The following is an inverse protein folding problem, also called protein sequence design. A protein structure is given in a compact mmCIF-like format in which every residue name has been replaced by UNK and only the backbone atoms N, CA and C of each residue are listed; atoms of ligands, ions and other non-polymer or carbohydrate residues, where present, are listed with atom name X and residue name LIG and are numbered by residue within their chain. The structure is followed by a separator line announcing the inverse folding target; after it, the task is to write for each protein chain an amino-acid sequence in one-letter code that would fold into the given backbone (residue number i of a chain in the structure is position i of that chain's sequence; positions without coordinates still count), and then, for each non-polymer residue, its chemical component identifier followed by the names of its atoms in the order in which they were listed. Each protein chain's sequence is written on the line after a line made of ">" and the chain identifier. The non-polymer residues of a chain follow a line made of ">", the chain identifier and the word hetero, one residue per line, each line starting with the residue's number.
data_IF_540033778569
#
_entry.id   IF_540033778569
#
_cell.length_a   1.000
_cell.length_b   1.000
_cell.length_c   1.000
_cell.angle_alpha   90.00
_cell.angle_beta   90.00
_cell.angle_gamma   90.00
#
_symmetry.space_group_name_H-M   'P 1'
#
loop_
_entity.id
_entity.type
_entity.pdbx_description
1 polymer ?
#
# COMPACT_ATOMS: atom_id res chain seq x y z
N UNK A 1 -14.50 -3.96 -36.31
CA UNK A 1 -13.67 -3.93 -34.46
C UNK A 1 -14.19 -4.68 -33.97
N UNK A 2 -13.04 -5.18 -32.88
CA UNK A 2 -13.47 -6.50 -32.24
C UNK A 2 -13.52 -5.56 -30.96
N UNK A 3 -14.52 -6.76 -29.75
CA UNK A 3 -14.60 -5.84 -28.13
C UNK A 3 -14.05 -7.28 -27.49
N UNK A 4 -13.18 -6.62 -26.12
CA UNK A 4 -13.04 -8.28 -25.42
C UNK A 4 -13.98 -7.80 -24.09
N UNK A 5 -14.76 -8.30 -22.95
CA UNK A 5 -13.98 -7.95 -21.85
C UNK A 5 -13.86 -8.97 -20.96
N UNK A 6 -12.58 -8.16 -20.50
CA UNK A 6 -11.84 -9.54 -19.73
C UNK A 6 -12.04 -9.47 -18.12
N UNK A 7 -11.94 -10.36 -17.45
CA UNK A 7 -12.22 -10.47 -15.97
C UNK A 7 -10.53 -11.09 -15.46
N UNK A 8 -10.13 -10.44 -14.90
CA UNK A 8 -8.72 -10.34 -14.23
C UNK A 8 -9.08 -10.70 -12.61
N UNK A 9 -8.32 -11.69 -12.37
CA UNK A 9 -8.70 -12.24 -10.53
C UNK A 9 -7.56 -12.16 -10.12
N UNK A 10 -6.95 -12.16 -9.08
CA UNK A 10 -5.59 -12.26 -8.22
C UNK A 10 -5.52 -11.49 -7.54
N UNK A 11 -4.05 -10.89 -7.31
CA UNK A 11 -3.68 -9.66 -6.61
C UNK A 11 -3.97 -8.49 -7.47
N UNK A 12 -5.21 -8.21 -7.50
CA UNK A 12 -5.01 -6.98 -8.67
C UNK A 12 -6.07 -5.96 -8.39
N UNK A 13 -6.53 -6.05 -6.96
CA UNK A 13 -7.15 -4.30 -6.67
C UNK A 13 -5.99 -3.87 -5.06
N UNK A 14 -5.64 -2.59 -5.07
CA UNK A 14 -5.14 -2.04 -4.14
C UNK A 14 -3.45 -2.23 -4.37
N UNK A 15 -3.26 -2.44 -5.83
CA UNK A 15 -1.74 -3.08 -6.28
C UNK A 15 -1.42 -2.36 -7.26
N UNK A 16 -1.82 -1.07 -7.44
CA UNK A 16 -1.56 0.25 -8.75
C UNK A 16 -2.01 -0.56 -10.15
N UNK A 17 -3.22 -1.75 -10.37
CA UNK A 17 -3.48 -2.34 -11.49
C UNK A 17 -3.98 -1.58 -12.31
N UNK A 18 -5.50 -0.96 -12.11
CA UNK A 18 -6.15 0.44 -12.86
C UNK A 18 -5.30 1.27 -13.24
N UNK A 19 -4.31 2.16 -12.90
CA UNK A 19 -3.45 2.84 -13.65
C UNK A 19 -2.91 1.99 -14.48
N UNK A 20 -1.93 0.67 -14.04
CA UNK A 20 -1.45 0.02 -15.06
C UNK A 20 -2.30 -0.32 -16.91
N UNK A 21 -3.24 -1.26 -16.65
CA UNK A 21 -4.11 -1.43 -17.51
C UNK A 21 -4.38 0.08 -18.07
N UNK A 22 -4.70 0.99 -17.53
CA UNK A 22 -4.68 2.48 -18.62
C UNK A 22 -3.78 2.74 -19.39
N UNK A 23 -2.25 2.48 -18.51
CA UNK A 23 -0.89 2.67 -19.63
C UNK A 23 -1.05 1.55 -20.67
N UNK A 24 -1.06 0.18 -20.53
CA UNK A 24 -0.66 -0.20 -21.49
C UNK A 24 -2.17 -0.36 -22.61
N UNK A 25 -3.78 -0.05 -22.20
CA UNK A 25 -4.05 0.15 -23.11
C UNK A 25 -3.82 1.33 -24.00
N UNK A 26 -3.40 2.68 -23.31
CA UNK A 26 -3.12 3.59 -23.93
C UNK A 26 -1.74 3.21 -25.21
N UNK A 27 -0.49 2.53 -24.76
CA UNK A 27 0.21 2.12 -25.45
C UNK A 27 0.01 1.18 -26.25
N UNK A 28 -0.98 0.34 -26.45
CA UNK A 28 -1.57 -0.86 -27.60
C UNK A 28 -2.68 0.42 -28.42
N UNK A 29 -2.89 1.70 -28.07
CA UNK A 29 -3.96 2.56 -28.84
C UNK A 29 -5.03 1.89 -28.50
N UNK A 30 -5.71 0.80 -27.44
CA UNK A 30 -7.28 0.60 -27.22
C UNK A 30 -8.09 1.24 -26.91
N UNK A 31 -9.16 1.31 -26.90
CA UNK A 31 -10.48 2.03 -26.28
C UNK A 31 -10.99 1.06 -25.54
N UNK A 32 -11.70 1.98 -24.54
CA UNK A 32 -12.72 1.07 -23.61
C UNK A 32 -12.50 1.57 -21.96
N UNK A 33 -12.15 0.92 -21.46
CA UNK A 33 -12.41 0.96 -19.96
C UNK A 33 -11.95 0.09 -18.60
N UNK A 34 -11.40 0.21 -17.80
CA UNK A 34 -11.11 -0.48 -16.36
C UNK A 34 -11.62 -0.02 -15.05
N UNK A 35 -12.27 -1.04 -14.60
CA UNK A 35 -13.18 -0.69 -13.08
C UNK A 35 -12.70 -1.64 -12.25
N UNK A 36 -13.09 -1.44 -10.89
CA UNK A 36 -13.07 -2.57 -9.86
C UNK A 36 -13.85 -3.30 -9.66
N UNK A 37 -14.49 -4.33 -9.45
CA UNK A 37 -15.78 -5.45 -9.22
C UNK A 37 -15.23 -5.17 -7.49
N UNK A 38 -16.98 -5.86 -7.15
CA UNK A 38 -16.94 -5.83 -6.08
C UNK A 38 -16.47 -7.40 -4.91
N UNK A 39 -15.96 -7.94 -6.13
CA UNK A 39 -15.22 -9.46 -5.19
C UNK A 39 -14.21 -9.66 -5.37
N UNK A 40 -13.13 -8.25 -5.72
CA UNK A 40 -12.15 -8.02 -5.86
C UNK A 40 -10.94 -8.43 -7.30
N UNK A 41 -11.97 -8.45 -7.91
CA UNK A 41 -11.53 -8.85 -9.58
C UNK A 41 -11.76 -7.76 -10.21
N UNK A 42 -10.97 -7.55 -11.26
CA UNK A 42 -11.15 -6.00 -12.84
C UNK A 42 -11.71 -6.90 -13.83
N UNK A 43 -12.70 -5.68 -14.08
CA UNK A 43 -13.15 -5.56 -15.34
C UNK A 43 -12.45 -4.77 -16.32
N UNK A 44 -12.03 -5.48 -17.35
CA UNK A 44 -11.50 -4.38 -18.96
C UNK A 44 -12.30 -5.00 -20.11
N UNK A 45 -12.21 -3.99 -20.46
CA UNK A 45 -13.28 -3.86 -21.68
C UNK A 45 -12.28 -2.84 -22.52
N UNK A 46 -12.16 -3.60 -23.79
CA UNK A 46 -11.23 -3.01 -25.04
C UNK A 46 -11.68 -3.25 -26.10
N UNK A 47 -11.14 -2.40 -27.29
CA UNK A 47 -11.93 -2.52 -28.39
C UNK A 47 -10.84 -2.01 -29.33
N UNK A 48 -10.78 -2.82 -30.31
CA UNK A 48 -9.80 -2.56 -30.87
C UNK A 48 -9.71 -3.31 -32.25
N UNK A 49 -8.70 -3.19 -33.48
CA UNK A 49 -8.64 -4.17 -34.20
C UNK A 49 -8.16 -5.48 -33.08
N UNK A 50 -7.79 -6.49 -34.27
CA UNK A 50 -6.75 -7.48 -33.76
C UNK A 50 -5.52 -7.41 -33.03
N UNK A 51 -4.79 -6.65 -34.08
CA UNK A 51 -3.52 -6.63 -33.33
C UNK A 51 -3.52 -4.96 -32.29
N UNK A 52 -4.09 -4.46 -32.37
CA UNK A 52 -4.17 -3.59 -30.75
C UNK A 52 -4.40 -4.47 -29.41
N UNK A 53 -5.73 -5.69 -29.86
CA UNK A 53 -6.08 -6.39 -28.92
C UNK A 53 -4.97 -7.92 -28.08
N UNK A 54 -3.84 -8.18 -29.48
CA UNK A 54 -2.77 -8.81 -28.94
C UNK A 54 -2.05 -8.08 -28.79
N UNK A 55 -1.72 -6.75 -28.83
CA UNK A 55 -0.61 -6.32 -28.16
C UNK A 55 -0.71 -5.92 -26.86
N UNK A 56 -2.00 -5.49 -26.22
CA UNK A 56 -2.48 -5.33 -25.06
C UNK A 56 -2.21 -6.46 -24.05
N UNK A 57 -2.75 -7.66 -24.79
CA UNK A 57 -2.09 -9.03 -24.01
C UNK A 57 -1.11 -9.59 -23.87
N UNK A 58 0.14 -9.29 -24.52
CA UNK A 58 1.68 -9.26 -24.42
C UNK A 58 2.29 -8.04 -23.40
N UNK A 59 1.66 -6.56 -23.51
CA UNK A 59 1.82 -5.94 -22.33
C UNK A 59 0.93 -6.41 -20.80
N UNK A 60 -0.10 -6.57 -20.79
CA UNK A 60 -0.68 -7.61 -19.71
C UNK A 60 0.49 -8.53 -18.73
N UNK A 61 0.88 -9.45 -20.31
CA UNK A 61 2.10 -10.50 -19.14
C UNK A 61 3.18 -9.84 -19.23
N UNK A 62 3.72 -9.16 -19.59
CA UNK A 62 5.45 -8.36 -19.42
C UNK A 62 5.55 -7.51 -17.73
N UNK A 63 4.60 -6.75 -17.62
CA UNK A 63 5.11 -5.57 -16.92
C UNK A 63 4.11 -4.85 -15.77
N UNK A 64 3.67 -6.15 -15.37
CA UNK A 64 3.10 -6.09 -13.89
C UNK A 64 3.41 -5.15 -12.61
N UNK A 65 2.82 -4.51 -12.39
CA UNK A 65 3.47 -4.07 -10.86
C UNK A 65 3.79 -4.45 -10.06
N UNK A 66 4.88 -4.16 -9.44
CA UNK A 66 5.39 -4.93 -8.30
C UNK A 66 4.70 -5.88 -7.22
N UNK A 67 3.74 -6.15 -6.88
CA UNK A 67 2.61 -6.38 -5.76
C UNK A 67 1.42 -7.19 -6.58
N UNK A 68 1.46 -6.78 -7.76
CA UNK A 68 0.67 -7.91 -8.81
C UNK A 68 0.56 -9.01 -9.28
N UNK A 69 -0.58 -9.78 -8.76
CA UNK A 69 -0.14 -10.96 -8.95
C UNK A 69 -1.41 -11.24 -9.65
N UNK A 70 -1.78 -11.95 -11.00
CA UNK A 70 -2.92 -12.39 -11.88
C UNK A 70 -2.87 -13.93 -11.83
N UNK A 71 -4.05 -14.62 -11.17
CA UNK A 71 -4.37 -15.97 -10.85
C UNK A 71 -5.40 -16.47 -12.33
N UNK A 72 -5.87 -15.26 -12.60
CA UNK A 72 -6.83 -15.88 -13.78
C UNK A 72 -6.91 -14.71 -14.73
N UNK A 73 -7.23 -15.04 -15.87
CA UNK A 73 -7.81 -13.84 -17.16
C UNK A 73 -9.06 -14.46 -18.48
N UNK A 74 -9.84 -14.18 -17.94
CA UNK A 74 -11.18 -14.67 -19.14
C UNK A 74 -11.37 -13.93 -19.86
N UNK A 75 -11.82 -14.13 -20.72
CA UNK A 75 -11.76 -13.54 -21.63
C UNK A 75 -13.11 -13.26 -22.79
N UNK A 76 -14.07 -12.71 -22.83
CA UNK A 76 -15.04 -12.69 -23.55
C UNK A 76 -15.73 -11.68 -24.80
N UNK A 77 -14.86 -12.43 -26.21
CA UNK A 77 -15.71 -11.36 -26.66
C UNK A 77 -16.84 -10.66 -26.96
N UNK A 78 -16.96 -9.72 -27.48
CA UNK A 78 -18.46 -8.53 -27.19
C UNK A 78 -18.67 -7.84 -28.10
N UNK A 79 -19.60 -6.94 -28.27
CA UNK A 79 -19.64 -6.04 -29.15
C UNK A 79 -19.64 -4.77 -29.15
N UNK A 80 -18.38 -3.96 -30.24
CA UNK A 80 -17.61 -2.75 -29.78
C UNK A 80 -19.12 -1.38 -29.29
N UNK A 81 -19.09 -0.94 -28.60
CA UNK A 81 -20.17 0.11 -27.89
C UNK A 81 -18.90 1.78 -28.04
N UNK A 82 -18.36 1.96 -28.95
CA UNK A 82 -17.79 2.66 -29.80
C UNK A 82 -17.03 3.83 -28.63
N UNK A 83 -16.53 3.25 -27.72
CA UNK A 83 -15.49 4.33 -27.08
C UNK A 83 -14.65 5.30 -27.79
N UNK A 84 -14.33 6.44 -27.29
CA UNK A 84 -13.27 7.63 -27.89
C UNK A 84 -11.64 6.78 -27.16
N UNK A 85 -11.82 7.08 -26.35
CA UNK A 85 -10.57 6.64 -25.47
C UNK A 85 -10.68 5.60 -24.39
N UNK A 86 -9.28 5.14 -23.53
CA UNK A 86 -9.80 4.35 -22.72
C UNK A 86 -9.50 5.24 -21.19
N UNK A 87 -10.45 4.71 -20.70
CA UNK A 87 -11.10 5.37 -19.04
C UNK A 87 -10.79 4.55 -17.94
N UNK A 88 -10.36 4.98 -17.05
CA UNK A 88 -10.91 4.29 -15.28
C UNK A 88 -12.28 4.68 -15.08
N UNK A 89 -12.91 3.90 -15.03
CA UNK A 89 -14.61 3.92 -14.25
C UNK A 89 -14.38 3.98 -13.07
N UNK A 90 -15.66 4.38 -12.48
CA UNK A 90 -15.63 4.14 -10.72
C UNK A 90 -16.04 2.80 -10.87
N UNK A 91 -15.50 1.94 -9.13
CA UNK A 91 -16.13 0.62 -9.52
C UNK A 91 -17.16 0.22 -8.81
N UNK A 92 -17.39 -0.97 -9.28
CA UNK A 92 -19.08 -1.90 -9.77
C UNK A 92 -19.31 -2.32 -8.44
N UNK A 93 -20.35 -2.46 -7.66
CA UNK A 93 -20.59 -3.05 -7.08
C UNK A 93 -20.77 -4.69 -7.37
N UNK A 94 -21.34 -5.22 -8.72
CA UNK A 94 -21.06 -6.46 -8.96
C UNK A 94 -19.98 -7.40 -8.53
N UNK A 95 -20.18 -8.47 -8.69
CA UNK A 95 -19.58 -9.51 -8.06
C UNK A 95 -19.75 -10.94 -9.17
N UNK A 96 -19.05 -10.82 -10.07
CA UNK A 96 -18.74 -11.96 -10.96
C UNK A 96 -17.74 -13.11 -10.34
N UNK A 97 -16.44 -12.92 -9.94
CA UNK A 97 -15.67 -13.98 -9.44
C UNK A 97 -15.31 -13.57 -7.82
N UNK A 98 -14.51 -14.41 -7.17
CA UNK A 98 -14.01 -13.99 -5.99
C UNK A 98 -12.46 -14.07 -6.46
N UNK A 99 -11.76 -12.62 -5.49
CA UNK A 99 -10.41 -12.82 -6.03
C UNK A 99 -9.66 -12.19 -4.71
N UNK A 100 -8.54 -12.40 -4.51
CA UNK A 100 -7.81 -12.37 -3.42
C UNK A 100 -7.78 -10.74 -2.84
N UNK A 101 -7.80 -10.40 -1.57
CA UNK A 101 -7.91 -9.25 -0.94
C UNK A 101 -6.69 -8.83 -0.86
N UNK A 102 -5.80 -7.73 -0.91
CA UNK A 102 -4.32 -6.94 -0.78
C UNK A 102 -4.12 -7.32 0.73
N UNK A 103 -2.68 -7.76 1.04
CA UNK A 103 -2.03 -8.16 2.33
C UNK A 103 -1.83 -6.44 2.18
N UNK A 104 -1.04 -6.00 3.64
CA UNK A 104 -0.72 -5.07 3.79
C UNK A 104 0.38 -5.15 3.32
N UNK A 105 1.41 -4.02 2.92
CA UNK A 105 2.59 -4.33 2.12
C UNK A 105 3.78 -3.15 3.24
N UNK A 106 4.48 -3.45 3.06
CA UNK A 106 5.83 -2.85 3.99
C UNK A 106 6.14 -1.66 2.91
N UNK A 107 6.88 -0.70 3.35
CA UNK A 107 7.24 0.89 2.60
C UNK A 107 7.91 0.56 1.39
N UNK A 108 8.09 0.98 0.23
CA UNK A 108 8.76 0.38 -0.60
C UNK A 108 10.13 1.38 -0.95
N UNK A 109 11.32 1.18 -1.21
CA UNK A 109 12.55 2.05 -1.29
C UNK A 109 12.02 3.41 -1.76
N UNK A 110 11.49 3.63 -2.82
CA UNK A 110 11.23 5.00 -3.73
C UNK A 110 10.72 5.81 -2.18
N UNK A 111 9.06 5.14 -1.68
CA UNK A 111 8.74 6.05 -0.80
C UNK A 111 9.36 5.96 0.68
N UNK A 112 10.40 4.80 1.43
CA UNK A 112 11.19 5.48 2.07
C UNK A 112 12.55 6.66 1.65
N UNK A 113 12.95 6.57 0.34
CA UNK A 113 13.72 7.71 -0.28
C UNK A 113 12.94 8.93 -0.04
N UNK A 114 11.74 9.27 -0.24
CA UNK A 114 10.95 10.83 0.02
C UNK A 114 11.10 10.75 1.08
N UNK A 115 10.69 10.20 1.92
CA UNK A 115 10.32 9.60 3.68
C UNK A 115 11.40 10.62 4.12
N UNK A 116 12.85 10.05 3.53
CA UNK A 116 14.17 10.75 4.68
C UNK A 116 14.75 11.59 3.49
N UNK A 117 14.17 12.46 2.19
CA UNK A 117 14.70 13.70 2.05
C UNK A 117 14.34 14.81 2.30
N UNK A 118 15.16 15.64 2.78
CA UNK A 118 14.54 17.21 3.34
C UNK A 118 13.76 17.69 2.45
N UNK A 119 13.94 17.57 0.98
CA UNK A 119 13.89 18.91 0.00
C UNK A 119 12.10 17.84 -0.70
N UNK A 120 11.86 16.70 0.11
CA UNK A 120 10.60 15.91 -0.32
C UNK A 120 9.80 17.01 0.58
N UNK A 121 8.60 16.77 -0.22
CA UNK A 121 7.11 16.97 0.53
C UNK A 121 6.56 16.43 1.59
N UNK A 122 7.00 15.07 1.76
CA UNK A 122 6.99 13.90 2.72
C UNK A 122 7.58 13.87 3.16
N UNK A 123 8.90 14.48 3.43
CA UNK A 123 9.96 14.46 4.48
C UNK A 123 9.70 14.42 5.85
N UNK A 124 10.17 13.10 6.41
CA UNK A 124 9.62 12.61 8.23
C UNK A 124 7.80 12.29 8.23
N UNK A 125 6.96 12.33 7.02
CA UNK A 125 6.09 11.73 6.74
C UNK A 125 5.34 10.39 6.79
N UNK A 126 4.93 10.18 8.22
CA UNK A 126 4.85 8.72 8.91
C UNK A 126 4.19 7.90 7.91
N UNK A 127 2.79 8.58 7.17
CA UNK A 127 2.07 7.55 6.41
C UNK A 127 1.88 7.75 4.90
N UNK A 128 3.31 8.19 4.66
CA UNK A 128 3.49 8.01 3.19
C UNK A 128 3.37 6.53 2.39
N UNK A 129 2.91 6.86 1.54
CA UNK A 129 2.26 5.27 0.53
C UNK A 129 2.10 5.74 -0.97
N UNK A 130 2.51 4.47 -1.85
CA UNK A 130 1.70 4.89 -3.19
C UNK A 130 1.24 3.86 -3.61
N UNK A 131 1.04 3.49 -4.76
CA UNK A 131 0.24 2.27 -5.15
C UNK A 131 0.75 0.63 -4.97
N UNK A 132 1.99 0.64 -4.59
CA UNK A 132 2.54 -0.49 -4.69
C UNK A 132 2.83 -0.89 -2.87
N UNK A 133 2.58 0.25 -2.03
CA UNK A 133 3.31 -0.34 -0.84
C UNK A 133 2.34 -0.09 0.24
N UNK A 134 2.46 0.11 1.60
CA UNK A 134 1.87 0.35 2.82
C UNK A 134 0.20 0.01 2.66
N UNK A 135 -0.75 0.01 3.55
CA UNK A 135 -1.43 -0.70 4.50
C UNK A 135 -3.14 -0.56 3.34
N UNK A 136 -3.03 -1.90 3.38
CA UNK A 136 -4.30 -2.25 2.47
C UNK A 136 -5.48 -3.15 3.16
N UNK A 137 -5.17 -4.32 3.72
CA UNK A 137 -6.24 -5.20 4.55
C UNK A 137 -6.46 -4.25 5.19
N UNK A 138 -5.80 -3.80 6.58
CA UNK A 138 -5.61 -3.63 7.95
C UNK A 138 -6.87 -1.70 7.81
N UNK A 139 -6.77 -1.36 6.94
CA UNK A 139 -7.32 0.31 6.31
C UNK A 139 -8.27 0.36 5.69
N UNK A 140 -8.87 -1.34 4.93
CA UNK A 140 -10.56 -1.42 4.20
C UNK A 140 -11.42 -1.98 5.16
N UNK A 141 -12.27 -1.84 4.84
CA UNK A 141 -13.88 -1.97 5.47
C UNK A 141 -14.87 -2.53 4.10
N UNK A 142 -14.69 -2.26 3.04
CA UNK A 142 -14.94 -3.07 2.08
C UNK A 142 -13.68 -3.42 0.64
N UNK A 143 -14.46 -4.27 0.27
CA UNK A 143 -14.24 -4.24 -1.26
C UNK A 143 -15.67 -3.25 -2.30
N UNK A 144 -15.24 -2.80 -3.35
CA UNK A 144 -14.39 -2.54 -4.25
C UNK A 144 -13.06 -1.55 -3.20
N UNK A 145 -12.02 -2.23 -3.61
CA UNK A 145 -10.68 -1.33 -3.01
C UNK A 145 -10.88 0.47 -3.68
N UNK A 146 -11.06 1.39 -2.90
CA UNK A 146 -11.39 2.52 -2.87
C UNK A 146 -11.11 3.48 -2.08
N UNK A 147 -10.65 4.63 -1.74
CA UNK A 147 -10.33 5.73 -1.15
C UNK A 147 -11.88 5.76 -0.01
N UNK A 148 -12.98 5.96 -0.52
CA UNK A 148 -14.15 6.14 0.37
C UNK A 148 -14.77 4.68 1.08
N UNK A 149 -13.88 3.56 0.77
CA UNK A 149 -14.23 2.01 1.57
C UNK A 149 -13.12 2.01 2.16
N UNK A 150 -12.11 2.40 2.52
CA UNK A 150 -11.05 2.59 3.37
C UNK A 150 -11.20 3.98 4.74
N UNK A 151 -10.48 3.41 5.67
CA UNK A 151 -10.17 4.67 6.68
C UNK A 151 -9.44 6.09 5.83
N UNK A 152 -9.27 6.26 5.06
CA UNK A 152 -8.85 7.13 4.28
C UNK A 152 -9.83 8.28 3.93
N UNK A 153 -10.94 7.56 3.93
CA UNK A 153 -12.21 8.27 3.12
C UNK A 153 -11.88 9.23 4.34
N UNK A 154 -11.91 9.23 5.47
CA UNK A 154 -12.09 10.52 6.34
C UNK A 154 -10.96 11.69 6.14
N UNK A 155 -10.24 11.57 5.04
CA UNK A 155 -8.68 12.66 4.96
C UNK A 155 -9.44 12.92 3.66
N UNK A 156 -10.25 13.84 3.30
CA UNK A 156 -10.03 14.64 1.95
C UNK A 156 -8.37 15.04 1.31
N UNK A 157 -8.20 15.25 -0.43
CA UNK A 157 -6.84 15.02 -0.59
C UNK A 157 -6.71 16.62 -0.68
N UNK A 158 -5.81 17.01 -0.13
CA UNK A 158 -5.53 18.28 -0.59
C UNK A 158 -5.04 18.23 -2.21
N UNK A 159 -5.04 19.86 -2.22
CA UNK A 159 -4.94 20.10 -4.30
C UNK A 159 -3.69 19.58 -4.72
N UNK A 160 -2.63 19.05 -3.86
CA UNK A 160 -1.23 18.27 -4.59
C UNK A 160 -0.97 16.61 -4.34
N UNK A 161 -2.21 16.84 -3.30
CA UNK A 161 -2.16 14.82 -3.42
C UNK A 161 -3.74 14.97 -4.72
N UNK A 162 -4.35 15.51 -4.55
CA UNK A 162 -5.27 15.16 -5.90
C UNK A 162 -4.68 15.43 -7.41
N UNK A 163 -3.94 16.53 -7.65
CA UNK A 163 -3.31 16.27 -8.54
C UNK A 163 -2.44 15.36 -8.92
N UNK A 164 -1.19 14.45 -8.04
CA UNK A 164 -0.72 13.11 -8.16
C UNK A 164 -1.66 12.08 -8.63
N UNK A 165 -3.24 11.98 -7.82
CA UNK A 165 -3.81 10.89 -7.50
C UNK A 165 -4.40 11.23 -9.28
N UNK A 166 -4.61 12.31 -10.06
CA UNK A 166 -5.23 12.35 -11.26
C UNK A 166 -3.93 12.03 -12.25
N UNK A 167 -2.65 12.67 -12.15
CA UNK A 167 -1.72 12.28 -13.21
C UNK A 167 -1.52 11.15 -13.87
N UNK A 168 -1.69 10.63 -14.94
CA UNK A 168 -1.25 9.54 -15.13
C UNK A 168 0.21 9.30 -15.75
N UNK A 169 1.26 10.51 -15.73
CA UNK A 169 2.64 10.21 -15.94
C UNK A 169 3.21 9.86 -14.10
N UNK A 170 2.35 9.92 -13.27
CA UNK A 170 2.80 9.54 -11.99
C UNK A 170 2.14 8.26 -12.08
N UNK A 171 3.63 7.05 -12.16
CA UNK A 171 3.43 5.55 -12.15
C UNK A 171 3.01 5.42 -10.88
N UNK A 172 3.31 6.04 -9.59
CA UNK A 172 3.69 5.65 -8.22
C UNK A 172 1.87 6.20 -7.50
N UNK A 173 1.49 7.26 -7.93
CA UNK A 173 0.21 7.59 -6.97
C UNK A 173 -0.85 8.25 -8.25
N UNK A 174 -1.17 7.78 -9.45
CA UNK A 174 -2.01 7.87 -10.09
C UNK A 174 -2.77 6.61 -10.05
N UNK A 175 -4.16 7.34 -9.20
CA UNK A 175 -4.92 6.52 -8.09
C UNK A 175 -4.44 6.02 -7.24
N UNK A 176 -3.34 6.38 -7.20
CA UNK A 176 -3.09 5.66 -5.48
C UNK A 176 -3.82 6.18 -3.94
N UNK A 177 -5.36 4.95 -3.58
CA UNK A 177 -6.39 5.40 -3.05
C UNK A 177 -5.73 5.85 -1.34
N UNK A 178 -4.55 5.24 -1.06
CA UNK A 178 -3.78 5.71 0.04
C UNK A 178 -3.37 6.40 0.46
N UNK A 179 -3.16 7.79 -0.74
CA UNK A 179 -2.02 8.53 -0.90
C UNK A 179 -2.34 9.79 0.00
N UNK A 180 -1.85 10.15 0.60
CA UNK A 180 -1.54 11.42 1.57
C UNK A 180 -0.66 12.04 1.89
N UNK A 181 -0.07 13.43 2.58
CA UNK A 181 1.03 14.10 3.12
C UNK A 181 0.60 14.78 4.44
N UNK A 182 1.53 15.90 4.58
CA UNK A 182 1.07 16.06 6.20
C UNK A 182 0.13 17.12 6.18
N UNK A 183 -0.57 17.69 5.51
CA UNK A 183 -1.16 18.81 5.23
C UNK A 183 -2.97 17.71 5.54
N UNK A 184 -2.84 17.30 4.67
CA UNK A 184 -4.32 16.02 4.28
C UNK A 184 -4.57 14.84 4.90
N UNK A 185 -3.63 14.14 5.48
CA UNK A 185 -3.51 13.05 5.96
C UNK A 185 -3.88 12.82 7.30
N UNK A 186 -3.66 11.41 8.13
CA UNK A 186 -3.44 11.24 9.35
C UNK A 186 -1.74 12.01 9.84
N UNK A 187 -2.49 12.31 11.52
CA UNK A 187 -1.14 12.78 12.33
C UNK A 187 -0.56 11.73 13.45
N UNK A 188 0.85 12.11 14.04
CA UNK A 188 0.90 11.40 15.31
C UNK A 188 0.66 12.32 16.26
N UNK A 189 0.67 11.81 17.67
CA UNK A 189 0.90 12.65 18.65
C UNK A 189 1.38 11.25 19.93
N UNK A 190 1.73 11.54 20.84
CA UNK A 190 2.37 11.07 22.49
C UNK A 190 1.11 11.47 23.25
N UNK A 191 0.96 9.95 24.07
CA UNK A 191 0.38 10.55 25.55
C UNK A 191 0.91 10.24 26.53
N UNK A 192 0.97 10.45 27.22
CA UNK A 192 1.46 10.21 28.68
C UNK A 192 0.83 9.37 29.75
N UNK A 193 1.45 8.49 31.06
CA UNK A 193 1.06 7.07 31.24
C UNK A 193 -0.99 7.58 32.02
N UNK A 194 -0.97 9.15 31.91
CA UNK A 194 -2.52 9.72 32.69
C UNK A 194 -3.28 9.85 31.61
N UNK A 195 -2.77 9.36 30.46
CA UNK A 195 -3.60 9.69 28.98
C UNK A 195 -3.89 10.89 28.28
N UNK A 196 -3.27 11.79 28.66
CA UNK A 196 -3.29 13.19 28.46
C UNK A 196 -1.57 13.26 27.01
N UNK A 197 -2.18 14.16 26.21
CA UNK A 197 -1.46 14.41 25.45
C UNK A 197 -0.49 15.47 25.34
N UNK A 198 0.88 14.77 25.29
CA UNK A 198 1.97 15.72 25.21
C UNK A 198 2.63 17.10 24.33
N UNK A 199 2.89 18.04 25.04
CA UNK A 199 2.79 19.02 24.06
C UNK A 199 4.44 18.76 23.56
N UNK A 200 4.54 18.76 22.40
CA UNK A 200 6.38 18.39 22.13
C UNK A 200 5.74 18.50 20.42
N UNK A 201 6.82 19.32 19.75
CA UNK A 201 7.32 19.70 19.01
C UNK A 201 7.36 18.15 17.65
N UNK A 202 8.12 17.49 17.77
CA UNK A 202 8.44 15.72 17.01
C UNK A 202 7.72 15.19 17.75
N UNK A 203 6.65 14.86 17.56
CA UNK A 203 6.67 13.40 18.70
C UNK A 203 6.86 12.02 18.02
N UNK A 204 7.82 12.17 17.01
CA UNK A 204 8.42 10.50 16.71
C UNK A 204 9.87 10.67 17.10
N UNK A 205 10.52 11.98 17.37
CA UNK A 205 11.49 12.21 17.97
C UNK A 205 11.78 11.80 19.37
N UNK A 206 10.59 11.94 19.84
CA UNK A 206 10.66 12.84 21.54
C UNK A 206 10.34 10.67 22.04
N UNK A 207 9.25 10.15 20.84
CA UNK A 207 9.16 8.63 21.37
C UNK A 207 10.34 7.94 20.68
N UNK A 208 11.00 8.00 19.82
CA UNK A 208 12.57 7.54 20.06
C UNK A 208 13.74 8.12 20.84
N UNK A 209 13.67 8.78 21.27
CA UNK A 209 14.33 9.11 22.58
C UNK A 209 13.65 9.08 23.95
N UNK A 210 12.86 8.39 24.27
CA UNK A 210 12.28 8.17 25.53
C UNK A 210 12.07 6.09 25.64
N UNK A 211 12.06 6.10 24.36
CA UNK A 211 12.48 4.32 24.29
C UNK A 211 14.22 4.31 24.55
N UNK A 212 14.77 5.17 24.09
CA UNK A 212 16.66 5.51 24.43
C UNK A 212 17.05 5.49 25.59
N UNK A 213 16.10 6.21 26.24
CA UNK A 213 15.98 6.56 27.84
C UNK A 213 15.52 5.42 28.52
N UNK A 214 15.09 4.18 27.82
CA UNK A 214 14.79 2.95 28.76
C UNK A 214 13.03 3.26 29.54
N UNK A 215 12.42 3.84 28.44
CA UNK A 215 11.07 4.07 28.84
C UNK A 215 9.95 2.77 28.01
N UNK A 216 9.03 2.56 28.55
CA UNK A 216 8.37 1.01 27.76
C UNK A 216 7.04 2.18 26.89
N UNK A 217 6.93 2.51 25.39
CA UNK A 217 6.05 2.68 24.89
C UNK A 217 5.16 1.84 24.00
N UNK A 218 3.71 2.37 24.06
CA UNK A 218 3.21 1.89 22.80
C UNK A 218 2.49 2.61 21.88
N UNK A 219 2.88 1.46 20.98
CA UNK A 219 3.55 2.38 19.29
C UNK A 219 1.95 2.13 18.50
N UNK A 220 1.14 1.87 17.80
CA UNK A 220 0.35 2.14 16.85
C UNK A 220 0.92 1.60 15.89
N UNK A 221 1.01 0.84 15.16
CA UNK A 221 1.08 -0.04 14.60
C UNK A 221 -0.35 -0.32 12.59
N UNK A 222 0.23 -0.91 12.35
CA UNK A 222 -0.70 -1.16 10.93
C UNK A 222 -2.24 -2.08 11.22
N UNK A 223 -2.21 -3.18 12.28
CA UNK A 223 -2.58 -4.00 12.74
C UNK A 223 -3.11 -3.82 14.23
N UNK A 224 -2.85 -2.99 14.71
CA UNK A 224 -3.03 -3.01 16.18
C UNK A 224 -1.80 -1.91 17.48
N UNK A 225 -1.65 -1.89 18.37
CA UNK A 225 -0.61 -1.49 19.33
C UNK A 225 0.71 -2.31 19.52
N UNK A 226 1.43 -2.49 19.26
CA UNK A 226 2.58 -2.78 20.11
C UNK A 226 3.37 -2.13 21.34
N UNK A 227 4.20 -2.93 21.95
CA UNK A 227 4.86 -2.69 23.25
C UNK A 227 6.26 -2.57 22.51
N UNK A 228 7.10 -1.02 22.82
CA UNK A 228 8.23 -1.56 22.05
C UNK A 228 8.88 -0.84 23.32
N UNK A 229 10.31 -1.27 23.65
CA UNK A 229 11.17 -0.99 24.69
C UNK A 229 12.43 -1.44 24.21
N UNK A 230 13.55 -0.42 24.86
CA UNK A 230 15.02 -1.06 24.52
C UNK A 230 15.45 -2.47 25.05
N UNK A 231 15.81 -3.18 23.51
CA UNK A 231 16.10 -4.43 23.92
C UNK A 231 17.43 -4.53 24.14
N UNK A 232 18.37 -3.49 24.31
CA UNK A 232 19.82 -3.51 24.64
C UNK A 232 19.70 -4.09 26.09
N UNK A 233 19.23 -3.30 27.03
CA UNK A 233 18.87 -3.15 28.09
C UNK A 233 18.38 -4.33 29.17
N UNK A 234 19.00 -5.11 29.71
CA UNK A 234 18.26 -6.00 30.50
C UNK A 234 17.49 -5.58 31.83
N UNK A 235 17.15 -4.49 32.20
CA UNK A 235 16.63 -3.98 33.50
C UNK A 235 15.34 -3.71 32.36
N UNK A 236 15.44 -2.92 31.45
CA UNK A 236 14.18 -2.69 30.44
C UNK A 236 13.58 -3.94 30.10
N UNK A 237 14.22 -5.20 29.59
CA UNK A 237 13.63 -5.84 29.39
C UNK A 237 12.57 -6.37 30.69
N UNK A 238 12.81 -6.95 31.75
CA UNK A 238 12.98 -7.63 33.12
C UNK A 238 11.47 -6.70 33.55
N UNK A 239 11.61 -5.38 33.39
CA UNK A 239 10.37 -4.46 33.85
C UNK A 239 9.55 -5.29 32.89
N UNK A 240 9.14 -4.91 31.34
CA UNK A 240 8.36 -5.44 30.82
C UNK A 240 8.03 -6.38 30.81
N UNK A 241 8.87 -7.64 31.21
CA UNK A 241 8.76 -8.70 30.90
C UNK A 241 7.30 -8.95 32.34
N UNK A 242 8.09 -8.12 33.51
CA UNK A 242 6.99 -7.78 34.98
C UNK A 242 5.42 -7.53 34.66
N UNK A 243 5.81 -6.46 33.92
CA UNK A 243 4.42 -5.19 33.52
C UNK A 243 3.60 -6.43 32.60
N UNK A 244 4.20 -6.83 31.50
CA UNK A 244 3.14 -7.93 30.66
C UNK A 244 2.91 -9.21 31.33
N UNK A 245 3.42 -9.37 32.58
CA UNK A 245 3.26 -10.77 33.14
C UNK A 245 3.81 -11.84 32.25
N UNK A 246 4.81 -11.69 31.68
CA UNK A 246 5.10 -12.75 30.14
C UNK A 246 6.73 -12.94 30.84
N UNK A 247 6.80 -14.43 31.27
CA UNK A 247 8.26 -14.10 32.35
C UNK A 247 9.01 -14.87 31.31
N UNK A 248 8.91 -15.55 30.10
CA UNK A 248 9.38 -16.40 29.29
C UNK A 248 9.74 -16.58 28.17
N UNK A 249 8.35 -16.37 27.25
CA UNK A 249 7.76 -16.22 26.12
C UNK A 249 9.22 -15.43 25.23
N UNK A 250 10.17 -15.45 23.94
CA UNK A 250 10.65 -14.93 23.55
C UNK A 250 9.76 -13.25 23.35
N UNK A 251 10.33 -11.91 22.62
CA UNK A 251 10.09 -11.31 22.36
C UNK A 251 10.79 -10.84 20.91
N UNK A 252 10.11 -10.39 20.19
CA UNK A 252 10.60 -10.01 18.81
C UNK A 252 11.38 -8.86 19.04
N UNK A 253 12.38 -8.59 18.03
CA UNK A 253 13.53 -7.74 17.93
C UNK A 253 13.00 -7.05 16.41
N UNK A 254 12.96 -5.89 16.42
CA UNK A 254 13.24 -4.73 15.10
C UNK A 254 14.53 -4.53 15.18
N UNK A 255 15.56 -4.45 13.87
CA UNK A 255 16.85 -4.05 14.02
C UNK A 255 16.58 -2.80 12.57
N UNK A 256 17.56 -2.27 12.16
CA UNK A 256 17.41 -1.33 11.44
C UNK A 256 17.65 -1.95 9.93
N UNK A 257 18.88 -2.70 10.11
CA UNK A 257 19.02 -3.13 8.91
C UNK A 257 19.42 -4.85 8.56
N UNK A 258 20.01 -5.33 7.70
CA UNK A 258 20.41 -6.73 7.44
C UNK A 258 22.18 -6.14 8.25
N UNK A 259 22.81 -5.34 8.11
CA UNK A 259 23.77 -5.56 8.76
C UNK A 259 24.02 -5.60 10.18
N UNK A 260 22.79 -5.19 10.98
CA UNK A 260 22.47 -4.93 12.48
C UNK A 260 22.16 -5.91 12.23
N UNK A 261 21.19 -6.51 12.32
CA UNK A 261 20.73 -8.15 12.46
C UNK A 261 22.04 -9.06 12.38
N UNK A 262 22.87 -8.99 11.14
CA UNK A 262 24.20 -10.05 10.93
C UNK A 262 24.84 -10.27 12.52
N UNK A 263 24.91 -9.01 13.35
CA UNK A 263 25.68 -9.09 14.53
C UNK A 263 25.21 -9.39 15.88
N UNK A 264 24.07 -9.49 15.62
CA UNK A 264 23.25 -10.48 16.99
C UNK A 264 22.87 -11.98 16.29
N UNK A 265 22.46 -12.08 14.95
CA UNK A 265 22.11 -13.47 14.99
C UNK A 265 22.66 -13.85 13.94
N UNK A 266 22.60 -15.64 13.43
CA UNK A 266 22.99 -16.15 11.64
C UNK A 266 22.32 -16.34 10.93
N UNK A 267 22.14 -15.29 9.88
CA UNK A 267 21.29 -15.21 8.89
C UNK A 267 22.09 -16.46 7.62
N UNK A 268 20.86 -17.17 6.87
CA UNK A 268 21.06 -17.87 6.02
C UNK A 268 20.37 -16.90 4.74
N UNK A 269 20.90 -17.27 3.16
CA UNK A 269 19.80 -17.21 2.38
C UNK A 269 18.76 -16.93 2.43
N UNK A 270 17.57 -18.04 3.05
CA UNK A 270 16.19 -18.11 3.00
C UNK A 270 16.02 -17.03 4.09
N UNK A 271 16.47 -16.69 5.08
CA UNK A 271 16.64 -15.91 6.28
C UNK A 271 16.34 -14.40 5.80
N UNK A 272 17.59 -13.83 4.78
CA UNK A 272 17.91 -12.68 4.21
C UNK A 272 16.44 -12.56 3.13
N UNK A 273 15.74 -13.12 2.61
CA UNK A 273 14.92 -13.18 1.39
C UNK A 273 13.53 -13.23 2.34
N UNK A 274 13.36 -13.35 3.25
CA UNK A 274 11.87 -13.33 4.09
C UNK A 274 12.13 -11.95 4.41
N UNK A 275 13.28 -11.71 5.23
CA UNK A 275 13.22 -10.28 5.33
C UNK A 275 13.15 -9.13 4.86
N UNK A 276 13.39 -8.92 3.79
CA UNK A 276 13.74 -8.14 2.33
C UNK A 276 12.70 -8.23 1.24
#
# INVERSE_FOLDING_TARGET
>A
MKAWRIIITGLVQGVGFRPFIYRIAREANARGYVKNLGGSEVEVFLEGNERVLERFLELLNKSLPPPAEIESVEIHEERAEGFGEFKILPSGTLKRKISMIPPDFGICEECLAEVLNRKDRRYGYVFNSCAWCGPRFSMMFKVPYDRENTSMGSFPLCRLCLSEYEDPENFRRFHAQGISCPECGPRIWLEGSDGRILKVEDPLREAAQLIDEGRILAVKGLGGFHIAALASEDEVVLELRRRKKRPQKPFALMALDLETVNRIVYLDEKAIKVLT
#
